data_IF_263400477087
#
_entry.id   IF_263400477087
#
_cell.length_a   1.000
_cell.length_b   1.000
_cell.length_c   1.000
_cell.angle_alpha   90.00
_cell.angle_beta   90.00
_cell.angle_gamma   90.00
#
_symmetry.space_group_name_H-M   'P 1'
#
loop_
_entity.id
_entity.type
_entity.pdbx_description
1 polymer ?
#
# COMPACT_ATOMS: atom_id res chain seq x y z
N UNK A 1 -10.36 13.64 -6.52
CA UNK A 1 -9.73 12.87 -5.43
C UNK A 1 -10.19 13.56 -4.03
N UNK A 2 -10.47 12.61 -2.89
CA UNK A 2 -11.02 12.63 -1.38
C UNK A 2 -9.62 12.40 -0.49
N UNK A 3 -9.79 13.12 0.57
CA UNK A 3 -8.49 13.25 1.41
C UNK A 3 -7.91 11.80 1.43
N UNK A 4 -8.93 10.54 1.79
CA UNK A 4 -8.60 9.22 1.98
C UNK A 4 -7.53 8.87 0.09
N UNK A 5 -8.07 9.16 -0.83
CA UNK A 5 -7.47 8.70 -1.84
C UNK A 5 -5.52 9.58 -2.01
N UNK A 6 -5.74 10.97 -1.72
CA UNK A 6 -4.56 11.56 -1.83
C UNK A 6 -3.47 10.83 -1.02
N UNK A 7 -4.01 10.66 0.45
CA UNK A 7 -3.26 9.90 1.66
C UNK A 7 -3.08 8.37 1.07
N UNK A 8 -3.52 7.83 0.54
CA UNK A 8 -3.32 6.48 -0.18
C UNK A 8 -2.02 6.22 -0.98
N UNK A 9 -2.38 7.55 -1.84
CA UNK A 9 -1.30 8.25 -3.09
C UNK A 9 0.41 8.39 -2.40
N UNK A 10 -0.04 8.91 -1.51
CA UNK A 10 1.50 9.34 -0.31
C UNK A 10 1.87 8.15 0.01
N UNK A 11 1.06 7.16 0.91
CA UNK A 11 1.41 6.12 2.02
C UNK A 11 2.30 5.08 0.39
N UNK A 12 1.47 4.95 -0.82
CA UNK A 12 2.24 4.02 -1.95
C UNK A 12 3.28 4.90 -2.97
N UNK A 13 3.69 6.21 -2.58
CA UNK A 13 4.54 7.09 -3.13
C UNK A 13 4.18 7.29 -4.42
N UNK A 14 3.03 7.21 -5.03
CA UNK A 14 2.34 7.81 -6.45
C UNK A 14 1.79 9.31 -6.36
N UNK A 15 2.21 9.64 -7.73
CA UNK A 15 2.15 10.82 -7.92
C UNK A 15 1.01 10.58 -8.54
N UNK A 16 -0.51 11.68 -7.53
CA UNK A 16 -1.87 11.93 -7.93
C UNK A 16 -2.27 11.72 -9.69
N UNK A 17 -1.38 12.67 -10.44
CA UNK A 17 -1.09 12.86 -11.88
C UNK A 17 -0.51 11.56 -12.55
N UNK A 18 0.06 10.92 -11.93
CA UNK A 18 0.40 9.83 -12.64
C UNK A 18 -0.33 8.38 -12.30
N UNK A 19 -1.17 8.22 -11.79
CA UNK A 19 -2.16 7.30 -10.87
C UNK A 19 -3.03 6.46 -11.91
N UNK A 20 -2.59 5.43 -12.77
CA UNK A 20 -3.19 4.82 -13.37
C UNK A 20 -3.00 3.16 -12.78
N UNK A 21 -3.56 2.21 -13.42
CA UNK A 21 -3.48 0.88 -12.88
C UNK A 21 -2.28 0.01 -12.89
N UNK A 22 -1.61 0.82 -13.83
CA UNK A 22 -0.32 0.11 -13.95
C UNK A 22 1.02 0.48 -12.35
N UNK A 23 0.84 1.82 -12.71
CA UNK A 23 1.66 2.36 -11.58
C UNK A 23 0.93 1.82 -10.36
N UNK A 24 -0.26 1.74 -9.85
CA UNK A 24 -0.52 1.62 -8.54
C UNK A 24 -0.43 0.18 -8.67
N UNK A 25 0.04 -0.78 -9.10
CA UNK A 25 0.32 -2.54 -9.07
C UNK A 25 1.47 -2.33 -9.14
N UNK A 26 2.59 -1.62 -9.77
CA UNK A 26 4.22 -1.47 -9.54
C UNK A 26 4.42 -1.06 -8.21
N UNK A 27 3.91 0.05 -7.61
CA UNK A 27 4.14 1.21 -6.41
C UNK A 27 3.93 -0.14 -5.43
N UNK A 28 2.29 -0.55 -5.35
CA UNK A 28 1.93 -1.60 -4.38
C UNK A 28 3.09 -2.42 -4.27
N UNK A 29 3.37 -3.17 -5.39
CA UNK A 29 4.22 -4.49 -5.21
C UNK A 29 5.78 -4.00 -4.85
N UNK A 30 6.54 -3.25 -4.72
CA UNK A 30 7.36 -2.41 -4.51
C UNK A 30 7.15 -2.53 -3.48
N UNK A 31 6.42 -1.52 -2.38
CA UNK A 31 6.34 -1.04 -0.81
C UNK A 31 5.90 -3.16 -0.50
N UNK A 32 5.02 -3.89 -0.62
CA UNK A 32 4.83 -4.93 -0.13
C UNK A 32 6.17 -5.94 0.34
N UNK A 33 6.86 -5.62 -0.91
CA UNK A 33 8.37 -6.25 -1.03
C UNK A 33 8.88 -6.31 0.13
N UNK A 34 8.94 -5.19 1.20
CA UNK A 34 10.13 -4.89 2.14
C UNK A 34 8.97 -5.56 3.49
N UNK A 35 7.81 -6.13 3.30
CA UNK A 35 6.72 -6.67 4.41
C UNK A 35 6.70 -7.90 3.75
N UNK A 36 7.70 -8.76 3.41
CA UNK A 36 7.49 -10.84 3.55
C UNK A 36 8.18 -11.29 4.53
N UNK A 37 6.56 -11.92 4.93
CA UNK A 37 6.78 -12.68 5.57
C UNK A 37 8.33 -13.52 6.29
N UNK A 38 8.42 -14.18 5.55
CA UNK A 38 10.01 -14.62 5.71
C UNK A 38 11.26 -14.16 6.36
N UNK A 39 11.44 -12.61 6.23
CA UNK A 39 12.18 -11.45 6.29
C UNK A 39 12.08 -11.41 7.84
N UNK A 40 11.23 -11.69 8.20
CA UNK A 40 10.68 -11.06 10.09
C UNK A 40 10.09 -12.36 11.01
N UNK A 41 9.76 -13.60 10.14
CA UNK A 41 9.28 -14.92 11.15
C UNK A 41 9.97 -14.76 12.45
N UNK A 42 11.24 -14.37 12.45
CA UNK A 42 12.22 -14.59 13.70
C UNK A 42 12.00 -13.17 14.58
N UNK A 43 11.52 -12.04 14.33
CA UNK A 43 11.21 -11.40 15.26
C UNK A 43 10.19 -11.00 16.23
N UNK A 44 9.98 -10.40 17.22
CA UNK A 44 9.36 -11.02 18.43
C UNK A 44 8.25 -10.48 18.24
N UNK A 45 6.84 -11.15 19.03
CA UNK A 45 5.08 -11.18 18.78
C UNK A 45 4.94 -9.86 18.06
N UNK A 46 5.17 -8.49 18.92
CA UNK A 46 5.01 -7.26 18.87
C UNK A 46 5.59 -6.43 17.85
N UNK A 47 6.64 -7.03 16.91
CA UNK A 47 7.29 -6.43 15.85
C UNK A 47 6.42 -7.03 14.58
N UNK A 48 6.46 -8.21 14.94
CA UNK A 48 5.65 -8.97 13.83
C UNK A 48 4.23 -8.20 13.01
N UNK A 49 3.66 -8.08 14.23
CA UNK A 49 2.48 -7.53 14.37
C UNK A 49 2.46 -5.91 14.27
N UNK A 50 3.22 -4.82 13.99
CA UNK A 50 3.37 -3.76 13.66
C UNK A 50 3.98 -3.87 12.12
N UNK A 51 4.38 -4.80 11.59
CA UNK A 51 4.66 -5.16 10.26
C UNK A 51 3.78 -5.33 9.64
N UNK A 52 2.87 -6.56 10.12
CA UNK A 52 1.40 -6.96 9.57
C UNK A 52 0.51 -6.03 9.30
N UNK A 53 0.53 -5.03 10.39
CA UNK A 53 -0.25 -3.55 10.50
C UNK A 53 0.13 -2.48 9.39
N UNK A 54 1.90 -2.49 8.96
CA UNK A 54 1.92 -1.38 7.68
C UNK A 54 1.47 -2.15 6.43
N UNK A 55 1.55 -3.93 6.59
CA UNK A 55 1.17 -4.47 5.32
C UNK A 55 -0.56 -4.35 4.81
N UNK A 56 -1.23 -4.22 5.74
CA UNK A 56 -2.44 -3.52 5.75
C UNK A 56 -3.09 -2.69 5.74
N UNK A 57 -2.27 -1.86 6.11
CA UNK A 57 -2.33 -0.14 5.48
C UNK A 57 -1.87 -0.19 3.96
N UNK A 58 -1.07 -0.43 3.82
CA UNK A 58 -0.38 -0.61 2.35
C UNK A 58 -1.73 -1.67 1.26
N UNK A 59 -2.05 -2.61 1.81
CA UNK A 59 -3.41 -3.46 0.94
C UNK A 59 -4.98 -2.20 1.16
N UNK A 60 -4.70 -1.40 2.20
CA UNK A 60 -6.46 -0.37 2.04
C UNK A 60 -5.70 1.31 1.79
N UNK A 61 -4.68 1.45 1.52
CA UNK A 61 -4.86 2.18 0.43
C UNK A 61 -4.61 1.78 -0.97
N UNK A 62 -4.46 0.78 -1.68
CA UNK A 62 -4.46 0.01 -2.77
C UNK A 62 -5.96 -0.21 -3.03
N UNK A 63 -6.66 -0.58 -2.33
CA UNK A 63 -8.06 -1.08 -2.43
C UNK A 63 -8.73 0.61 -2.88
N UNK A 64 -8.05 0.93 -1.71
CA UNK A 64 -9.09 3.09 -1.66
C UNK A 64 -8.59 3.65 -3.44
N UNK A 65 -7.40 3.29 -4.03
CA UNK A 65 -6.84 3.88 -5.13
C UNK A 65 -8.07 2.62 -6.42
N UNK A 66 -7.61 1.69 -6.03
CA UNK A 66 -8.90 0.51 -7.27
C UNK A 66 -10.03 1.36 -7.69
N UNK A 67 -10.83 1.31 -6.19
CA UNK A 67 -12.25 1.95 -6.43
C UNK A 67 -12.69 3.12 -7.09
N UNK A 68 -11.24 4.08 -6.64
CA UNK A 68 -11.40 5.36 -7.22
C UNK A 68 -10.69 5.46 -8.71
N UNK A 69 -9.91 4.69 -9.11
CA UNK A 69 -10.32 4.10 -10.60
C UNK A 69 -11.44 3.05 -11.30
N UNK A 70 -12.03 2.81 -10.90
CA UNK A 70 -12.97 1.79 -11.09
C UNK A 70 -14.41 3.31 -11.64
N UNK A 71 -14.63 3.54 -10.65
CA UNK A 71 -15.42 4.79 -10.57
C UNK A 71 -15.08 6.05 -11.24
N UNK A 72 -14.34 6.29 -11.95
CA UNK A 72 -13.30 7.50 -12.62
C UNK A 72 -14.04 7.06 -14.27
#
# INVERSE_FOLDING_TARGET
MTQAQQAACELLEISPEQLDRQTLTQAYRRKMADFHPDQYQQLPPAVRQLIEQRAQQLNQARNCLEEFLESA
#
